data_IF_374857854290
#
_entry.id   IF_374857854290
#
_cell.length_a   1.000
_cell.length_b   1.000
_cell.length_c   1.000
_cell.angle_alpha   90.00
_cell.angle_beta   90.00
_cell.angle_gamma   90.00
#
_symmetry.space_group_name_H-M   'P 1'
#
loop_
_entity.id
_entity.type
_entity.pdbx_description
1 polymer ?
#
# COMPACT_ATOMS: atom_id res chain seq x y z
N UNK A 1 14.08 28.41 -13.41
CA UNK A 1 14.60 28.05 -12.35
C UNK A 1 16.32 28.65 -12.87
N UNK A 2 16.47 29.17 -11.34
CA UNK A 2 17.55 30.39 -11.37
C UNK A 2 18.71 29.46 -11.10
N UNK A 3 20.46 30.02 -11.24
CA UNK A 3 21.52 28.70 -10.84
C UNK A 3 21.60 28.41 -9.46
N UNK A 4 20.64 29.50 -8.47
CA UNK A 4 20.58 29.43 -7.06
C UNK A 4 19.71 28.34 -6.50
N UNK A 5 18.70 28.51 -7.50
CA UNK A 5 17.78 27.09 -6.76
C UNK A 5 18.69 25.30 -7.12
N UNK A 6 19.27 25.56 -7.97
CA UNK A 6 20.04 24.52 -8.95
C UNK A 6 20.50 23.84 -7.84
N UNK A 7 21.58 24.60 -6.70
CA UNK A 7 22.73 24.60 -6.21
C UNK A 7 22.21 23.81 -4.69
N UNK A 8 21.16 24.98 -4.46
CA UNK A 8 20.03 24.36 -3.10
C UNK A 8 19.91 22.95 -3.32
N UNK A 9 19.36 22.71 -4.38
CA UNK A 9 18.71 20.60 -4.55
C UNK A 9 19.96 20.07 -4.28
N UNK A 10 21.27 20.45 -4.92
CA UNK A 10 22.49 19.31 -4.53
C UNK A 10 22.89 19.31 -3.36
N UNK A 11 23.05 20.33 -2.63
CA UNK A 11 23.34 20.10 -0.92
C UNK A 11 22.36 19.94 -0.51
N UNK A 12 21.23 19.53 -0.27
CA UNK A 12 20.13 19.01 -0.07
C UNK A 12 20.24 17.75 0.19
N UNK A 13 20.59 16.85 -0.87
CA UNK A 13 20.58 15.37 -0.84
C UNK A 13 22.47 15.13 -1.23
N UNK A 14 22.91 15.26 -0.05
CA UNK A 14 24.16 14.30 -0.14
C UNK A 14 24.38 12.69 -1.10
N UNK A 15 25.37 12.39 -1.57
CA UNK A 15 25.12 11.04 -2.62
C UNK A 15 25.37 10.38 -1.42
N UNK A 16 25.51 10.38 -0.11
CA UNK A 16 26.21 9.70 0.94
C UNK A 16 24.86 9.26 2.10
N UNK A 17 23.82 10.03 2.01
CA UNK A 17 22.74 9.95 2.74
C UNK A 17 21.77 8.92 2.01
N UNK A 18 21.79 9.37 0.82
CA UNK A 18 21.17 8.51 -0.37
C UNK A 18 21.46 6.90 -0.62
N UNK A 19 22.83 6.66 -0.23
CA UNK A 19 22.88 5.41 -0.48
C UNK A 19 23.49 4.87 0.90
N UNK A 20 23.27 5.54 1.78
CA UNK A 20 22.50 4.97 3.51
C UNK A 20 21.38 4.70 3.10
N UNK A 21 20.15 5.31 2.81
CA UNK A 21 18.87 5.02 2.78
C UNK A 21 18.64 3.82 1.83
N UNK A 22 19.58 3.75 0.51
CA UNK A 22 19.19 2.84 -0.19
C UNK A 22 19.63 1.34 0.11
N UNK A 23 20.65 1.24 1.20
CA UNK A 23 20.94 0.46 1.75
C UNK A 23 20.41 -0.38 2.95
N UNK A 24 20.07 0.59 4.01
CA UNK A 24 18.98 0.18 4.67
C UNK A 24 17.68 -0.51 4.41
N UNK A 25 16.83 0.08 2.86
CA UNK A 25 16.14 -0.33 2.53
C UNK A 25 16.31 -1.58 1.98
N UNK A 26 17.77 -1.86 1.10
CA UNK A 26 17.68 -3.43 0.88
C UNK A 26 17.87 -3.93 1.82
N UNK A 27 18.31 -3.97 2.87
CA UNK A 27 18.77 -4.71 4.56
C UNK A 27 17.39 -5.25 4.30
N UNK A 28 15.96 -4.27 4.41
CA UNK A 28 14.90 -4.60 4.73
C UNK A 28 13.74 -5.28 3.95
N UNK A 29 14.27 -5.09 2.59
CA UNK A 29 13.91 -5.79 1.68
C UNK A 29 14.54 -7.67 1.90
N UNK A 30 15.72 -7.68 1.47
CA UNK A 30 16.08 -8.70 2.23
C UNK A 30 16.12 -9.60 3.44
N UNK A 31 15.38 -8.62 4.42
CA UNK A 31 15.19 -9.43 5.48
C UNK A 31 13.39 -9.83 5.73
N UNK A 32 12.40 -9.14 4.43
CA UNK A 32 11.01 -9.90 4.06
C UNK A 32 11.25 -10.49 3.23
N UNK A 33 11.99 -10.89 2.25
CA UNK A 33 11.62 -12.09 1.24
C UNK A 33 11.62 -13.69 2.17
N UNK A 34 10.50 -13.62 2.69
CA UNK A 34 10.25 -15.06 2.64
C UNK A 34 10.10 -15.90 1.71
N UNK A 35 11.28 -17.03 1.69
CA UNK A 35 11.20 -18.10 0.87
C UNK A 35 10.09 -18.41 0.47
N UNK A 36 8.92 -17.93 0.06
CA UNK A 36 7.53 -18.54 -0.20
C UNK A 36 7.36 -18.36 -1.41
N UNK A 37 8.21 -17.73 -2.48
CA UNK A 37 8.13 -18.02 -3.63
C UNK A 37 8.24 -19.52 -4.57
N UNK A 38 7.42 -20.71 -4.34
CA UNK A 38 7.75 -22.00 -5.10
C UNK A 38 6.84 -23.14 -4.33
N UNK A 39 6.70 -22.77 -2.96
CA UNK A 39 5.68 -23.65 -2.04
C UNK A 39 4.06 -23.96 -2.96
N UNK A 40 3.95 -24.95 -3.40
CA UNK A 40 2.46 -25.11 -3.59
C UNK A 40 1.64 -26.36 -3.11
N UNK A 41 0.67 -25.76 -3.50
CA UNK A 41 -0.28 -26.40 -2.01
C UNK A 41 -1.44 -25.67 -1.01
N UNK A 42 -2.45 -25.48 -0.47
CA UNK A 42 -3.18 -25.12 0.15
C UNK A 42 -4.33 -25.89 1.55
N UNK A 43 -3.86 -25.84 2.73
CA UNK A 43 -4.98 -26.27 3.47
C UNK A 43 -6.36 -25.92 3.86
N UNK A 44 -6.84 -26.65 4.05
CA UNK A 44 -8.64 -25.88 4.02
C UNK A 44 -8.63 -25.42 5.51
N UNK A 45 -8.86 -24.26 5.73
CA UNK A 45 -9.22 -23.56 6.64
C UNK A 45 -10.48 -23.74 7.18
N UNK A 46 -10.97 -23.87 8.53
CA UNK A 46 -12.23 -24.36 9.16
C UNK A 46 -13.22 -22.82 9.13
N UNK A 47 -14.11 -23.29 9.71
CA UNK A 47 -15.49 -21.95 9.98
C UNK A 47 -15.08 -21.65 11.07
N UNK A 48 -14.43 -23.01 12.34
CA UNK A 48 -13.94 -22.00 13.66
C UNK A 48 -12.87 -21.67 13.78
N UNK A 49 -11.80 -22.03 13.16
CA UNK A 49 -10.84 -20.92 12.47
C UNK A 49 -11.14 -19.57 12.37
N UNK A 50 -11.84 -19.48 10.54
CA UNK A 50 -12.38 -18.21 10.76
C UNK A 50 -12.76 -17.59 11.52
N UNK A 51 -13.50 -17.67 12.08
CA UNK A 51 -14.51 -17.11 13.54
C UNK A 51 -13.81 -16.60 14.66
N UNK A 52 -12.04 -17.38 14.58
CA UNK A 52 -11.34 -17.05 15.54
C UNK A 52 -10.76 -15.65 15.24
N UNK A 53 -10.00 -15.71 14.03
CA UNK A 53 -9.13 -14.71 13.62
C UNK A 53 -10.19 -13.67 13.26
N UNK A 54 -11.33 -13.52 12.48
CA UNK A 54 -12.49 -12.69 12.84
C UNK A 54 -12.56 -11.89 13.75
N UNK A 55 -12.66 -12.72 15.11
CA UNK A 55 -13.04 -12.38 16.26
C UNK A 55 -11.77 -11.61 16.81
N UNK A 56 -10.43 -12.43 17.10
CA UNK A 56 -8.93 -11.03 17.04
C UNK A 56 -8.68 -9.59 16.62
N UNK A 57 -9.22 -9.83 15.29
CA UNK A 57 -9.11 -8.81 14.29
C UNK A 57 -10.28 -7.93 14.80
N UNK A 58 -11.08 -8.20 15.11
CA UNK A 58 -12.05 -7.08 15.62
C UNK A 58 -12.37 -6.96 16.56
N UNK A 59 -11.28 -7.28 17.64
CA UNK A 59 -11.09 -6.79 18.63
C UNK A 59 -10.41 -6.24 19.06
N UNK A 60 -9.33 -6.31 18.08
CA UNK A 60 -7.77 -5.08 18.17
C UNK A 60 -8.03 -4.02 17.26
N UNK A 61 -9.04 -4.74 16.31
CA UNK A 61 -8.72 -3.29 14.63
C UNK A 61 -10.59 -2.99 14.67
N UNK A 62 -11.46 -2.88 15.54
CA UNK A 62 -12.62 -2.39 15.56
C UNK A 62 -13.40 -1.28 14.15
N UNK A 63 -12.54 -0.58 14.10
CA UNK A 63 -12.88 0.11 12.84
C UNK A 63 -12.63 -0.41 11.47
N UNK A 64 -11.79 -1.14 11.38
CA UNK A 64 -11.15 -1.36 9.75
C UNK A 64 -10.76 -3.13 9.55
N UNK A 65 -11.67 -3.88 10.77
CA UNK A 65 -11.43 -5.19 10.59
C UNK A 65 -12.21 -5.71 9.21
N UNK A 66 -13.08 -5.09 8.48
CA UNK A 66 -13.64 -5.81 7.50
C UNK A 66 -13.09 -5.29 6.45
N UNK A 67 -12.15 -4.93 6.23
CA UNK A 67 -10.65 -4.73 5.24
C UNK A 67 -10.55 -5.59 4.66
N UNK A 68 -9.55 -6.72 5.22
CA UNK A 68 -9.34 -7.81 4.79
C UNK A 68 -10.72 -9.06 4.28
N UNK A 69 -10.75 -8.98 3.27
CA UNK A 69 -11.56 -10.40 3.08
C UNK A 69 -11.70 -11.41 3.33
N UNK A 70 -12.88 -12.03 3.27
CA UNK A 70 -12.99 -13.42 4.02
C UNK A 70 -11.58 -14.69 2.81
N UNK A 71 -12.10 -14.50 1.78
CA UNK A 71 -11.01 -14.70 0.47
C UNK A 71 -9.41 -14.49 0.98
N UNK A 72 -9.43 -12.91 1.25
CA UNK A 72 -7.73 -13.00 1.93
C UNK A 72 -7.37 -13.60 2.66
N UNK A 73 -7.99 -13.55 3.88
CA UNK A 73 -7.87 -14.73 5.34
C UNK A 73 -7.32 -15.34 5.25
N UNK A 74 -9.35 -16.43 4.06
CA UNK A 74 -8.32 -18.01 4.10
C UNK A 74 -6.99 -18.38 3.21
N UNK A 75 -6.67 -16.95 2.25
CA UNK A 75 -5.28 -17.74 1.53
C UNK A 75 -4.67 -17.51 2.50
N UNK A 76 -4.24 -16.56 3.15
CA UNK A 76 -2.70 -16.42 4.49
C UNK A 76 -3.00 -17.67 5.29
N UNK A 77 -4.50 -18.06 5.88
CA UNK A 77 -4.39 -18.86 7.07
C UNK A 77 -4.25 -20.36 6.17
N UNK A 78 -4.43 -20.31 4.71
CA UNK A 78 -4.21 -22.03 3.71
C UNK A 78 -3.08 -22.18 3.76
N UNK A 79 -2.01 -21.22 3.82
CA UNK A 79 -0.53 -21.31 3.41
C UNK A 79 0.18 -22.69 4.51
N UNK A 80 0.88 -23.35 3.63
CA UNK A 80 2.06 -24.21 4.22
C UNK A 80 3.49 -23.42 4.61
N UNK A 81 4.16 -24.68 5.40
CA UNK A 81 5.39 -23.77 5.83
C UNK A 81 6.37 -24.04 4.87
N UNK A 82 7.46 -22.83 4.59
CA UNK A 82 8.40 -22.74 3.72
C UNK A 82 8.94 -23.85 3.66
N UNK A 83 9.45 -24.38 4.40
CA UNK A 83 10.41 -25.40 4.83
C UNK A 83 10.09 -26.54 4.60
N UNK A 84 8.44 -26.84 5.02
CA UNK A 84 8.18 -28.37 5.11
C UNK A 84 6.49 -28.25 4.07
N UNK A 85 6.17 -27.94 3.12
CA UNK A 85 5.58 -28.09 2.64
C UNK A 85 4.05 -29.11 3.15
N UNK A 86 4.04 -30.04 3.59
CA UNK A 86 3.30 -30.96 3.80
C UNK A 86 2.48 -30.85 5.37
N UNK A 87 3.20 -29.32 6.19
CA UNK A 87 3.07 -28.93 7.32
C UNK A 87 1.81 -27.67 7.12
N UNK A 88 0.67 -27.33 7.75
CA UNK A 88 0.11 -26.17 7.32
C UNK A 88 1.04 -25.14 8.65
N UNK A 89 1.01 -24.24 8.20
CA UNK A 89 1.41 -22.71 8.73
C UNK A 89 -0.01 -22.94 10.62
N UNK A 90 0.54 -22.39 11.57
CA UNK A 90 -0.07 -22.60 12.75
C UNK A 90 -0.84 -21.16 12.47
N UNK A 91 -1.78 -21.13 13.43
CA UNK A 91 -3.07 -20.01 13.21
C UNK A 91 -2.14 -18.82 13.75
N UNK A 92 -1.27 -18.67 15.37
CA UNK A 92 -0.64 -17.67 15.39
C UNK A 92 0.16 -17.24 14.26
N UNK A 93 0.77 -17.53 13.80
CA UNK A 93 1.32 -16.76 12.45
C UNK A 93 0.67 -16.59 11.68
N UNK A 94 -0.31 -16.90 11.28
CA UNK A 94 -1.43 -15.83 10.38
C UNK A 94 -1.92 -15.02 10.97
N UNK A 95 -2.00 -14.92 12.31
CA UNK A 95 -2.80 -13.65 13.00
C UNK A 95 -1.67 -12.50 13.27
N UNK A 96 -0.41 -12.99 13.56
CA UNK A 96 0.67 -12.00 13.13
C UNK A 96 1.27 -11.43 11.84
N UNK A 97 0.81 -11.70 11.14
CA UNK A 97 1.09 -11.26 9.25
C UNK A 97 -0.60 -10.24 9.31
N UNK A 98 -1.64 -11.04 9.79
CA UNK A 98 -3.14 -10.40 9.52
C UNK A 98 -3.08 -9.20 10.52
N UNK A 99 -1.91 -9.15 11.61
CA UNK A 99 -2.13 -7.73 12.44
C UNK A 99 -1.11 -6.99 11.98
N UNK A 100 -0.18 -7.30 11.45
CA UNK A 100 0.93 -6.34 11.25
C UNK A 100 0.30 -5.76 9.81
N UNK A 101 0.13 -6.18 8.95
CA UNK A 101 -0.84 -5.52 7.91
C UNK A 101 -1.89 -4.60 8.38
N UNK A 102 -2.50 -4.72 9.40
CA UNK A 102 -3.64 -3.75 9.98
C UNK A 102 -3.48 -2.87 10.94
N UNK A 103 -1.90 -3.03 11.22
CA UNK A 103 -0.99 -1.96 12.05
C UNK A 103 -0.64 -0.87 11.36
N UNK A 104 -0.03 -1.37 9.92
CA UNK A 104 0.82 -1.12 9.13
C UNK A 104 -0.33 -0.25 8.47
N UNK A 105 -1.85 -0.22 7.92
CA UNK A 105 -2.58 0.46 7.55
C UNK A 105 -3.11 1.65 8.39
N UNK A 106 -3.35 1.28 9.76
CA UNK A 106 -3.55 2.56 10.80
C UNK A 106 -2.25 3.41 10.96
N UNK A 107 -0.90 3.13 11.12
CA UNK A 107 0.27 3.92 11.20
C UNK A 107 0.50 5.31 9.36
N UNK A 108 -0.33 3.98 8.57
CA UNK A 108 -0.06 4.88 7.48
C UNK A 108 -1.28 5.61 7.15
N UNK A 109 -2.43 5.81 7.97
CA UNK A 109 -3.67 6.40 7.75
C UNK A 109 -4.26 5.99 6.64
N UNK A 110 -4.22 4.70 6.32
CA UNK A 110 -5.29 4.69 5.46
C UNK A 110 -6.70 4.16 5.51
N UNK A 111 -7.29 4.22 7.07
CA UNK A 111 -8.31 4.41 7.16
C UNK A 111 -9.25 5.59 7.14
N UNK A 112 -8.52 6.76 6.96
CA UNK A 112 -8.91 8.32 6.94
C UNK A 112 -8.61 8.48 5.56
N UNK A 113 -8.08 7.97 4.59
CA UNK A 113 -8.10 8.18 3.25
C UNK A 113 -9.54 8.92 2.15
N UNK A 114 -10.77 8.02 2.85
CA UNK A 114 -11.55 7.98 2.14
C UNK A 114 -12.44 9.75 2.62
N UNK A 115 -12.54 9.67 4.42
CA UNK A 115 -12.67 10.87 4.77
C UNK A 115 -12.09 12.15 4.25
N UNK A 116 -10.76 12.38 3.95
CA UNK A 116 -9.77 13.10 3.26
C UNK A 116 -10.57 13.47 1.85
N UNK A 117 -10.69 12.83 1.07
CA UNK A 117 -11.77 13.01 -0.02
C UNK A 117 -13.41 13.69 -0.22
N UNK A 118 -13.76 13.16 0.98
CA UNK A 118 -14.74 13.95 1.36
C UNK A 118 -14.12 15.70 1.78
N UNK A 119 -13.45 15.63 2.79
CA UNK A 119 -13.21 16.93 3.35
C UNK A 119 -12.67 17.76 2.06
N UNK A 120 -11.84 17.60 0.80
CA UNK A 120 -11.38 18.44 0.56
C UNK A 120 -12.70 18.62 -0.78
N UNK A 121 -13.91 17.82 -1.21
CA UNK A 121 -14.72 17.92 -2.05
C UNK A 121 -15.99 19.06 -1.45
N UNK A 122 -15.38 19.16 -0.05
CA UNK A 122 -16.66 20.29 0.70
C UNK A 122 -16.34 21.60 0.65
N UNK A 123 -17.20 22.14 1.69
CA UNK A 123 -16.27 24.04 1.49
C UNK A 123 -14.81 24.59 2.54
N UNK A 124 -14.27 24.67 1.72
CA UNK A 124 -12.73 25.27 2.73
C UNK A 124 -13.01 25.97 3.96
N UNK A 125 -14.09 26.45 4.02
CA UNK A 125 -14.80 27.31 5.23
C UNK A 125 -16.09 26.30 6.35
N UNK A 126 -16.13 24.98 6.06
CA UNK A 126 -16.87 24.40 6.76
C UNK A 126 -16.11 24.36 8.08
N UNK A 127 -16.78 23.99 9.18
CA UNK A 127 -16.65 23.95 10.80
C UNK A 127 -15.23 22.94 10.57
N UNK A 128 -15.63 21.95 9.71
CA UNK A 128 -14.69 20.52 9.69
C UNK A 128 -13.31 20.77 9.31
N UNK A 129 -13.02 21.57 8.48
CA UNK A 129 -12.09 22.10 7.81
C UNK A 129 -11.28 23.45 8.76
N UNK A 130 -12.01 24.52 9.12
CA UNK A 130 -11.32 25.29 10.20
C UNK A 130 -10.70 24.35 11.51
N UNK A 131 -11.75 23.34 11.60
CA UNK A 131 -10.80 22.70 13.26
C UNK A 131 -9.80 21.85 12.77
N UNK A 132 -9.85 21.22 11.42
CA UNK A 132 -8.39 20.45 11.28
C UNK A 132 -7.77 21.20 10.07
N UNK A 133 -7.34 22.38 10.03
CA UNK A 133 -6.54 23.21 9.10
C UNK A 133 -5.71 21.75 8.28
N UNK A 134 -4.85 20.87 8.92
CA UNK A 134 -3.36 20.19 8.30
C UNK A 134 -4.25 18.98 7.53
N UNK A 135 -5.25 18.23 7.94
CA UNK A 135 -6.09 17.26 7.34
C UNK A 135 -6.21 17.88 5.98
N UNK A 136 -6.80 19.34 6.26
CA UNK A 136 -7.44 20.18 4.98
C UNK A 136 -6.37 20.08 3.90
N UNK A 137 -4.84 20.43 4.29
CA UNK A 137 -3.74 20.74 3.47
C UNK A 137 -3.42 18.97 2.77
N UNK A 138 -3.42 18.15 3.11
CA UNK A 138 -3.51 16.76 3.65
C UNK A 138 -4.53 16.38 2.17
N UNK A 139 -5.66 16.83 2.34
CA UNK A 139 -6.43 16.29 2.12
C UNK A 139 -6.56 16.93 -0.15
N UNK A 140 -5.82 18.36 0.08
CA UNK A 140 -5.96 19.23 -0.94
C UNK A 140 -4.68 18.33 -1.52
N UNK A 141 -3.74 18.15 -1.22
CA UNK A 141 -2.26 17.16 -1.47
C UNK A 141 -2.70 15.93 -2.27
N UNK A 142 -3.63 15.44 -1.63
CA UNK A 142 -4.18 13.76 -2.04
C UNK A 142 -4.55 14.12 -3.49
N UNK A 143 -5.68 15.48 -3.46
CA UNK A 143 -6.62 15.67 -4.68
C UNK A 143 -5.61 16.09 -6.05
N UNK A 144 -4.63 16.25 -5.68
CA UNK A 144 -3.85 17.30 -6.70
C UNK A 144 -3.25 15.68 -7.27
N UNK A 145 -2.35 14.70 -6.36
CA UNK A 145 -2.05 13.63 -6.73
C UNK A 145 -3.13 12.76 -7.33
N UNK A 146 -4.01 12.67 -6.96
CA UNK A 146 -4.99 11.61 -8.13
C UNK A 146 -5.72 12.26 -9.27
N UNK A 147 -5.62 13.82 -9.25
CA UNK A 147 -6.25 14.26 -10.45
C UNK A 147 -4.60 14.04 -11.89
N UNK A 148 -3.72 13.67 -11.27
CA UNK A 148 -3.20 13.61 -12.62
C UNK A 148 -2.90 12.05 -13.30
N UNK A 149 -4.12 11.53 -13.21
CA UNK A 149 -4.25 10.08 -13.98
C UNK A 149 -3.04 8.99 -14.06
N UNK A 150 -2.02 9.24 -13.06
CA UNK A 150 -1.09 8.43 -12.85
C UNK A 150 -1.15 6.95 -12.22
N UNK A 151 -2.17 7.21 -11.64
CA UNK A 151 -2.77 5.67 -11.41
C UNK A 151 -3.95 5.13 -11.76
N UNK A 152 -4.51 4.27 -12.36
CA UNK A 152 -5.86 3.24 -12.45
C UNK A 152 -5.65 2.24 -12.88
N UNK A 153 -7.59 1.45 -12.25
CA UNK A 153 -7.90 0.30 -12.23
C UNK A 153 -7.98 0.00 -13.64
N UNK A 154 -7.64 -0.94 -14.40
CA UNK A 154 -8.23 -1.40 -16.18
C UNK A 154 -7.47 -2.39 -16.57
N UNK A 155 -8.43 -3.21 -17.08
CA UNK A 155 -8.67 -4.35 -17.69
C UNK A 155 -8.36 -5.74 -16.96
N UNK A 156 -8.43 -6.71 -17.20
CA UNK A 156 -7.73 -8.04 -16.67
C UNK A 156 -6.47 -9.07 -17.27
N UNK A 157 -6.30 -9.68 -16.42
CA UNK A 157 -5.48 -10.45 -16.84
C UNK A 157 -6.41 -12.11 -17.88
N UNK A 158 -5.35 -12.87 -18.80
CA UNK A 158 -6.22 -14.14 -19.23
C UNK A 158 -7.15 -14.79 -18.05
N UNK A 159 -6.52 -14.80 -16.90
CA UNK A 159 -6.53 -15.56 -15.53
C UNK A 159 -8.08 -14.71 -14.40
N UNK A 160 -8.19 -13.77 -15.42
CA UNK A 160 -9.18 -12.93 -14.80
C UNK A 160 -8.53 -11.59 -13.41
N UNK A 161 -7.50 -11.32 -13.36
CA UNK A 161 -7.01 -10.59 -12.22
C UNK A 161 -6.83 -9.41 -12.77
N UNK A 162 -7.67 -8.66 -11.85
CA UNK A 162 -7.54 -6.85 -12.39
C UNK A 162 -6.17 -6.44 -12.41
N UNK A 163 -6.11 -5.14 -13.05
CA UNK A 163 -4.29 -4.84 -13.21
C UNK A 163 -4.62 -3.10 -12.97
N UNK A 164 -3.74 -3.03 -12.27
CA UNK A 164 -3.42 -1.76 -11.35
C UNK A 164 -2.57 -1.15 -12.85
N UNK A 165 -2.76 -0.29 -13.22
CA UNK A 165 -1.26 0.58 -13.68
C UNK A 165 -0.76 1.28 -13.30
N UNK A 166 0.17 1.90 -13.26
CA UNK A 166 0.76 2.94 -12.70
C UNK A 166 1.76 3.42 -14.23
N UNK A 167 1.50 4.61 -14.16
CA UNK A 167 2.22 5.32 -15.37
C UNK A 167 3.27 6.40 -14.35
N UNK A 168 4.62 6.10 -14.60
CA UNK A 168 5.81 6.84 -13.93
C UNK A 168 6.00 8.45 -14.75
N UNK A 169 5.70 8.29 -16.20
CA UNK A 169 5.64 9.69 -16.64
C UNK A 169 4.94 10.85 -16.55
N UNK A 170 3.49 10.22 -15.55
CA UNK A 170 2.85 11.17 -15.54
C UNK A 170 2.49 11.64 -14.08
N UNK A 171 3.38 10.39 -13.04
CA UNK A 171 3.51 11.32 -11.56
C UNK A 171 3.85 12.64 -11.35
N UNK A 172 3.69 13.41 -10.59
CA UNK A 172 3.98 15.12 -10.04
C UNK A 172 5.00 14.47 -8.91
N UNK A 173 5.79 13.74 -9.47
CA UNK A 173 7.33 13.60 -8.59
C UNK A 173 7.41 14.80 -7.58
N UNK A 174 7.20 15.83 -7.76
CA UNK A 174 7.29 17.32 -6.86
C UNK A 174 6.12 17.69 -6.91
N UNK A 175 5.84 18.83 -5.61
CA UNK A 175 6.76 18.78 -4.85
C UNK A 175 6.68 17.72 -3.60
N UNK A 176 5.43 17.00 -3.79
CA UNK A 176 4.88 15.57 -2.54
C UNK A 176 4.59 14.42 -2.74
N UNK A 177 5.71 13.41 -2.38
CA UNK A 177 6.11 12.33 -2.50
C UNK A 177 4.86 11.61 -1.12
N UNK A 178 4.40 11.95 -0.41
CA UNK A 178 3.55 11.81 0.65
C UNK A 178 2.05 11.59 -0.06
N UNK A 179 1.89 12.47 -0.38
CA UNK A 179 1.05 12.64 -1.38
C UNK A 179 0.36 11.24 -2.46
N UNK A 180 1.22 11.19 -3.18
CA UNK A 180 1.56 10.06 -4.22
C UNK A 180 1.25 8.64 -3.43
N UNK A 181 1.72 8.55 -2.06
CA UNK A 181 1.71 7.08 -1.44
C UNK A 181 0.68 6.47 -1.13
N UNK A 182 -0.09 8.20 -0.61
CA UNK A 182 -1.48 8.17 -0.21
C UNK A 182 -2.81 8.08 -1.47
N UNK A 183 -2.46 8.54 -2.35
CA UNK A 183 -3.26 8.22 -3.66
C UNK A 183 -2.91 7.00 -3.81
N UNK A 184 -1.97 5.87 -3.49
CA UNK A 184 -1.61 4.81 -4.22
C UNK A 184 -2.73 3.76 -3.12
N UNK A 185 -2.38 4.18 -1.98
CA UNK A 185 -3.10 3.52 -0.58
C UNK A 185 -4.66 3.40 -1.03
N UNK A 186 -5.16 4.71 -1.06
CA UNK A 186 -6.60 5.53 -1.69
C UNK A 186 -6.87 4.33 -3.01
N UNK A 187 -6.29 3.93 -3.95
CA UNK A 187 -6.75 3.37 -5.26
C UNK A 187 -6.60 1.54 -5.33
N UNK A 188 -5.34 1.73 -4.54
CA UNK A 188 -5.61 0.36 -4.07
C UNK A 188 -6.45 -0.51 -3.10
N UNK A 189 -6.58 0.39 -1.99
CA UNK A 189 -8.00 -0.36 -0.95
C UNK A 189 -9.15 -0.18 -1.60
N UNK A 190 -9.58 0.85 -2.61
CA UNK A 190 -10.75 0.93 -4.02
C UNK A 190 -10.79 -0.54 -4.54
N UNK A 191 -9.71 -0.63 -5.44
CA UNK A 191 -9.90 -2.04 -6.06
C UNK A 191 -9.93 -2.44 -5.44
N UNK A 192 -9.14 -3.79 -4.00
CA UNK A 192 -9.36 -4.17 -3.43
C UNK A 192 -10.24 -4.53 -2.88
N UNK A 193 -11.45 -3.81 -2.45
CA UNK A 193 -12.71 -3.64 -1.93
C UNK A 193 -13.57 -3.67 -3.07
N UNK A 194 -13.29 -3.84 -4.30
CA UNK A 194 -13.97 -4.46 -5.43
C UNK A 194 -13.45 -5.67 -6.35
N UNK A 195 -12.76 -6.22 -5.37
CA UNK A 195 -11.97 -7.29 -6.37
C UNK A 195 -13.06 -8.60 -6.58
N UNK A 196 -12.73 -8.92 -7.66
CA UNK A 196 -14.11 -10.68 -7.96
C UNK A 196 -13.91 -11.24 -7.06
N UNK A 197 -15.34 -12.21 -6.43
CA UNK A 197 -15.45 -13.15 -5.33
C UNK A 197 -14.25 -14.38 -5.94
N UNK A 198 -13.41 -14.65 -5.21
CA UNK A 198 -12.42 -15.82 -5.39
C UNK A 198 -10.93 -14.97 -5.77
N UNK A 199 -11.13 -13.84 -6.05
CA UNK A 199 -9.83 -13.31 -6.31
C UNK A 199 -9.39 -12.62 -5.43
N UNK A 200 -7.79 -12.59 -4.86
CA UNK A 200 -7.16 -12.39 -3.77
C UNK A 200 -6.28 -11.39 -3.85
N UNK A 201 -5.51 -11.69 -5.53
CA UNK A 201 -4.74 -10.78 -6.42
C UNK A 201 -4.73 -10.19 -7.04
N UNK A 202 -3.74 -9.65 -7.96
CA UNK A 202 -3.76 -8.52 -8.82
C UNK A 202 -2.50 -8.00 -9.43
N UNK A 203 -2.83 -7.53 -10.65
CA UNK A 203 -1.07 -7.38 -11.34
C UNK A 203 -1.37 -5.84 -11.34
N UNK A 204 0.23 -5.43 -11.11
CA UNK A 204 0.87 -4.06 -11.04
C UNK A 204 1.33 -3.97 -12.13
N UNK A 205 1.01 -3.08 -13.17
CA UNK A 205 1.87 -2.63 -14.41
C UNK A 205 2.12 -1.32 -14.41
N UNK A 206 4.05 -1.49 -14.08
CA UNK A 206 4.64 -0.16 -13.88
C UNK A 206 4.97 0.53 -15.53
N UNK A 207 4.71 1.74 -16.11
CA UNK A 207 5.07 1.60 -17.70
C UNK A 207 6.28 2.93 -17.04
N UNK A 208 7.26 2.76 -17.31
CA UNK A 208 8.53 3.42 -16.98
C UNK A 208 9.16 3.91 -18.15
N UNK A 209 8.17 4.79 -18.85
CA UNK A 209 8.56 5.71 -20.15
C UNK A 209 9.23 6.43 -19.61
N UNK A 210 9.59 7.37 -18.46
CA UNK A 210 10.31 8.22 -18.38
C UNK A 210 11.31 8.41 -17.44
N UNK A 211 12.37 9.06 -16.92
CA UNK A 211 13.65 8.76 -16.61
C UNK A 211 13.14 8.58 -15.26
N UNK A 212 14.08 7.86 -13.86
CA UNK A 212 13.81 7.72 -12.82
C UNK A 212 13.73 8.72 -11.98
N UNK A 213 12.93 8.75 -11.03
CA UNK A 213 12.58 9.84 -9.76
C UNK A 213 13.91 9.98 -9.39
N UNK A 214 14.28 11.80 -9.32
CA UNK A 214 15.53 11.90 -9.53
C UNK A 214 15.86 11.29 -7.90
N UNK A 215 15.45 11.09 -7.09
CA UNK A 215 15.63 10.56 -5.72
C UNK A 215 15.57 8.94 -5.30
N UNK A 216 16.30 8.31 -5.25
CA UNK A 216 16.12 6.26 -5.27
C UNK A 216 14.98 6.24 -3.95
N UNK A 217 15.02 6.81 -2.85
CA UNK A 217 14.45 6.34 -1.50
C UNK A 217 12.58 6.70 -2.15
N UNK A 218 12.51 7.17 -3.08
CA UNK A 218 11.06 7.06 -3.55
C UNK A 218 10.75 5.56 -3.98
N UNK A 219 11.48 5.30 -4.68
CA UNK A 219 10.69 3.79 -5.40
C UNK A 219 11.11 2.89 -4.77
N UNK A 220 11.74 3.01 -3.33
CA UNK A 220 11.65 1.87 -2.22
C UNK A 220 10.44 2.73 -1.53
N UNK A 221 9.79 3.79 -1.19
CA UNK A 221 8.78 4.17 -0.13
C UNK A 221 7.48 3.30 -1.07
N UNK A 222 7.10 3.54 -2.63
CA UNK A 222 6.14 3.06 -3.04
C UNK A 222 6.24 1.25 -2.99
N UNK A 223 7.54 1.03 -3.81
CA UNK A 223 7.67 -0.20 -2.81
C UNK A 223 7.24 -1.35 -1.80
N UNK A 224 7.26 -0.28 -0.75
CA UNK A 224 7.27 -0.63 0.50
C UNK A 224 5.95 -0.40 0.90
N UNK A 225 4.97 0.42 0.15
CA UNK A 225 3.92 0.55 -0.25
C UNK A 225 2.86 -0.19 -0.71
N UNK A 226 3.27 -1.33 -1.94
CA UNK A 226 2.85 -2.20 -2.65
C UNK A 226 3.61 -3.21 -2.04
N UNK A 227 4.49 -2.93 -1.12
CA UNK A 227 4.98 -5.23 -0.74
C UNK A 227 5.03 -5.12 0.75
N UNK A 228 3.81 -4.55 1.39
CA UNK A 228 4.04 -5.67 2.93
C UNK A 228 2.65 -6.03 2.51
#
# INVERSE_FOLDING_TARGET
>A
MSKDEETLIKDALSKEDVNEEVKEAKSEIDAAEDDDEGVTGDFEVTKEEMSIIRAELACEFPEDYTYLSDAYVKSVASKPYSKDPSIRRPIEYTMEKLTHVMEWREEAGAPEMETLIHLVNGSEYSDEAKENPEKLVKAKLLAVSLNNASLYWHGFTKEGKPILWIRCGRKPWYPNVEAEVNALILIADAGIKCMPEGVTDFVVISDSNSPPPPVPSFLINVLKALVR
#
